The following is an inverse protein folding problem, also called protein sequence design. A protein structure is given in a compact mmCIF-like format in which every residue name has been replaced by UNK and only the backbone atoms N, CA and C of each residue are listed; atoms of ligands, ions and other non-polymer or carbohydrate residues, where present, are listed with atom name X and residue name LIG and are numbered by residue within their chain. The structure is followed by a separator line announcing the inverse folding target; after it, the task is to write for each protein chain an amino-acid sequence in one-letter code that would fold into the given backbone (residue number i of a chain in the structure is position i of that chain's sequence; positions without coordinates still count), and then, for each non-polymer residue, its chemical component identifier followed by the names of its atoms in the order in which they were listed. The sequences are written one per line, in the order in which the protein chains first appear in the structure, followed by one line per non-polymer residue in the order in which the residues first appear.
data_IF_258533070031
#
_entry.id   IF_258533070031
#
_cell.length_a   1.000
_cell.length_b   1.000
_cell.length_c   1.000
_cell.angle_alpha   90.00
_cell.angle_beta   90.00
_cell.angle_gamma   90.00
#
_symmetry.space_group_name_H-M   'P 1'
#
loop_
_entity.id
_entity.type
_entity.pdbx_description
1 polymer ?
#
# COMPACT_ATOMS: atom_id res chain seq x y z
N UNK A 1 -33.09 -11.87 17.39
CA UNK A 1 -32.10 -12.27 16.96
C UNK A 1 -31.29 -11.50 16.93
N UNK A 2 -30.00 -11.62 18.62
CA UNK A 2 -29.32 -10.45 18.92
C UNK A 2 -28.47 -9.86 17.83
N UNK A 3 -28.78 -8.33 17.83
CA UNK A 3 -27.91 -7.75 17.35
C UNK A 3 -26.63 -7.60 17.75
N UNK A 4 -25.73 -8.24 17.35
CA UNK A 4 -24.34 -8.86 17.99
C UNK A 4 -23.39 -7.36 17.09
N UNK A 5 -22.50 -6.66 17.96
CA UNK A 5 -22.02 -5.14 17.74
C UNK A 5 -20.92 -6.40 17.03
N UNK A 6 -20.69 -5.06 15.30
CA UNK A 6 -19.43 -5.74 14.78
C UNK A 6 -18.28 -6.14 15.15
N UNK A 7 -17.89 -5.48 16.59
CA UNK A 7 -16.59 -5.39 17.15
C UNK A 7 -16.41 -6.86 17.69
N UNK A 8 -17.59 -7.76 17.86
CA UNK A 8 -17.33 -8.94 18.10
C UNK A 8 -16.59 -10.13 16.75
N UNK A 9 -17.15 -9.67 15.79
CA UNK A 9 -16.63 -10.19 14.37
C UNK A 9 -14.80 -10.35 14.20
N UNK A 10 -14.51 -9.44 14.71
CA UNK A 10 -12.71 -9.01 14.15
C UNK A 10 -12.26 -9.70 15.03
N UNK A 11 -13.05 -10.80 16.17
CA UNK A 11 -11.87 -10.95 17.03
C UNK A 11 -11.95 -12.84 17.15
N UNK A 12 -12.39 -13.49 16.15
CA UNK A 12 -12.65 -15.12 15.98
C UNK A 12 -11.96 -15.77 15.29
N UNK A 13 -10.97 -14.62 14.13
CA UNK A 13 -9.63 -15.53 13.62
C UNK A 13 -8.55 -15.31 13.50
N UNK A 14 -8.18 -15.19 14.58
CA UNK A 14 -6.61 -14.36 14.82
C UNK A 14 -5.71 -15.81 15.66
N UNK A 15 -4.42 -15.40 15.13
CA UNK A 15 -3.03 -15.85 15.87
C UNK A 15 -2.86 -14.70 16.78
N UNK A 16 -2.08 -15.13 17.92
CA UNK A 16 -1.79 -13.96 19.13
C UNK A 16 -0.34 -14.91 19.35
N UNK A 17 0.37 -14.39 19.20
CA UNK A 17 1.83 -14.79 19.52
C UNK A 17 2.33 -14.60 20.46
N UNK A 18 4.10 -14.90 21.37
CA UNK A 18 4.52 -16.38 19.94
C UNK A 18 3.55 -17.39 20.26
N UNK A 19 3.63 -18.13 18.84
CA UNK A 19 2.95 -19.57 18.67
C UNK A 19 3.92 -20.37 18.24
N UNK A 20 3.75 -21.48 18.80
CA UNK A 20 4.34 -23.04 18.42
C UNK A 20 4.39 -22.87 17.16
N UNK A 21 4.78 -24.11 16.08
CA UNK A 21 5.03 -24.62 15.10
C UNK A 21 3.45 -25.53 14.94
N UNK A 22 3.14 -25.88 16.28
CA UNK A 22 2.10 -26.90 15.96
C UNK A 22 0.71 -26.11 15.54
N UNK A 23 0.60 -25.20 16.90
CA UNK A 23 -0.43 -23.88 17.20
C UNK A 23 -0.04 -23.09 15.60
N UNK A 24 0.73 -23.02 14.63
CA UNK A 24 0.67 -22.23 13.16
C UNK A 24 0.33 -23.37 12.09
N UNK A 25 0.65 -24.46 12.24
CA UNK A 25 0.28 -24.93 11.32
C UNK A 25 -1.10 -26.03 11.35
N UNK A 26 -1.96 -25.73 12.86
CA UNK A 26 -3.18 -25.61 13.04
C UNK A 26 -4.32 -24.48 12.38
N UNK A 27 -3.53 -23.71 13.09
CA UNK A 27 -4.11 -22.12 12.55
C UNK A 27 -4.39 -22.26 11.08
N UNK A 28 -3.32 -22.07 10.16
CA UNK A 28 -3.08 -22.44 9.16
C UNK A 28 -4.17 -23.60 7.93
N UNK A 29 -4.16 -24.51 8.76
CA UNK A 29 -4.89 -25.84 8.30
C UNK A 29 -6.67 -24.99 8.59
N UNK A 30 -7.58 -24.43 9.33
CA UNK A 30 -8.52 -23.73 9.44
C UNK A 30 -9.11 -22.68 9.16
N UNK A 31 -7.81 -22.41 8.90
CA UNK A 31 -7.66 -20.44 8.53
C UNK A 31 -7.13 -20.22 7.08
N UNK A 32 -7.73 -20.56 6.12
CA UNK A 32 -7.20 -21.13 4.33
C UNK A 32 -7.82 -19.16 4.08
N UNK A 33 -6.92 -18.44 3.45
CA UNK A 33 -7.81 -17.27 2.90
C UNK A 33 -8.64 -17.63 1.79
N UNK A 34 -8.33 -18.44 0.64
CA UNK A 34 -8.51 -19.30 -0.52
C UNK A 34 -9.90 -19.88 -0.08
N UNK A 35 -10.12 -20.32 0.79
CA UNK A 35 -11.19 -21.43 0.87
C UNK A 35 -12.41 -20.76 1.86
N UNK A 36 -11.82 -19.30 2.19
CA UNK A 36 -12.88 -18.73 3.44
C UNK A 36 -14.00 -18.48 3.13
N UNK A 37 -15.01 -18.82 3.87
CA UNK A 37 -16.31 -18.59 3.75
C UNK A 37 -16.81 -16.96 4.38
N UNK A 38 -18.11 -16.95 4.17
CA UNK A 38 -18.89 -15.89 5.05
C UNK A 38 -18.81 -15.62 6.29
N UNK A 39 -18.48 -16.99 6.98
CA UNK A 39 -18.50 -17.12 8.42
C UNK A 39 -17.38 -16.58 9.09
N UNK A 40 -16.44 -17.15 8.39
CA UNK A 40 -14.91 -16.43 8.41
C UNK A 40 -14.85 -14.44 8.44
N UNK A 41 -15.81 -13.89 8.00
CA UNK A 41 -14.99 -12.80 7.93
C UNK A 41 -14.64 -12.14 7.04
N UNK A 42 -14.32 -10.96 6.52
CA UNK A 42 -13.50 -10.08 5.60
C UNK A 42 -12.06 -10.55 5.85
N UNK A 43 -11.12 -10.30 6.91
CA UNK A 43 -10.35 -10.49 6.87
C UNK A 43 -9.85 -12.02 8.32
N UNK A 44 -8.02 -12.37 7.79
CA UNK A 44 -7.88 -13.18 8.97
C UNK A 44 -6.28 -12.58 9.07
N UNK A 45 -6.28 -12.57 10.68
CA UNK A 45 -5.27 -11.92 11.44
C UNK A 45 -4.37 -13.03 11.92
N UNK A 46 -3.04 -12.17 12.08
CA UNK A 46 -1.87 -12.56 13.02
C UNK A 46 -1.48 -11.75 13.78
N UNK A 47 -0.88 -11.42 15.12
CA UNK A 47 -1.11 -10.52 16.18
C UNK A 47 0.08 -10.72 16.96
N UNK A 48 0.80 -9.50 17.05
CA UNK A 48 1.89 -9.63 17.94
C UNK A 48 0.92 -8.46 18.99
N UNK A 49 0.61 -9.18 20.56
CA UNK A 49 0.18 -8.28 21.32
C UNK A 49 1.75 -7.75 21.84
N UNK A 50 1.05 -6.51 22.06
CA UNK A 50 2.49 -5.15 22.66
C UNK A 50 1.36 -4.77 23.84
N UNK A 51 2.03 -4.79 24.81
CA UNK A 51 1.93 -4.11 26.01
C UNK A 51 2.00 -2.81 25.90
N UNK A 52 0.44 -2.15 26.46
CA UNK A 52 0.55 -0.07 26.24
C UNK A 52 0.78 0.69 24.92
N UNK A 53 0.81 -0.41 23.68
CA UNK A 53 0.23 0.30 22.24
C UNK A 53 -0.97 0.27 22.61
N UNK A 54 -1.69 1.85 21.99
CA UNK A 54 -2.86 1.90 21.58
C UNK A 54 -3.61 1.13 20.44
N UNK A 55 -4.48 1.30 20.47
CA UNK A 55 -5.55 0.99 19.43
C UNK A 55 -5.22 1.18 18.01
N UNK A 56 -4.56 -0.22 16.75
CA UNK A 56 -4.64 0.69 15.82
C UNK A 56 -5.35 1.16 14.71
N UNK A 57 -4.84 2.27 13.75
CA UNK A 57 -5.81 3.02 12.79
C UNK A 57 -6.90 1.93 12.32
N UNK A 58 -6.88 0.43 11.98
CA UNK A 58 -7.89 -0.14 11.34
C UNK A 58 -8.71 -0.59 12.51
N UNK A 59 -8.50 -0.41 13.98
CA UNK A 59 -9.56 -0.35 14.62
C UNK A 59 -9.96 1.00 15.79
N UNK A 60 -10.16 1.99 14.98
CA UNK A 60 -10.20 3.36 15.58
C UNK A 60 -11.58 3.29 14.92
N UNK A 61 -13.08 3.39 15.73
CA UNK A 61 -14.45 3.56 15.60
C UNK A 61 -14.63 4.78 15.00
N UNK A 62 -15.39 5.34 14.58
CA UNK A 62 -16.20 7.26 14.83
C UNK A 62 -16.26 7.46 15.92
N UNK A 63 -16.59 6.76 16.55
CA UNK A 63 -16.70 6.91 18.44
C UNK A 63 -15.55 7.14 18.78
N UNK A 64 -13.67 7.12 18.09
CA UNK A 64 -12.85 7.22 18.94
C UNK A 64 -12.83 8.44 18.81
N UNK A 65 -12.44 9.20 20.09
CA UNK A 65 -11.79 11.06 19.50
C UNK A 65 -10.31 10.93 19.00
N UNK A 66 -9.54 9.95 18.69
CA UNK A 66 -8.75 10.19 18.10
C UNK A 66 -8.62 10.35 16.26
N UNK A 67 -9.90 9.14 16.02
CA UNK A 67 -10.15 9.26 14.62
C UNK A 67 -10.90 10.28 14.42
N UNK A 68 -12.16 11.29 15.43
CA UNK A 68 -12.66 12.00 14.74
C UNK A 68 -11.78 13.47 14.83
N UNK A 69 -10.97 13.41 15.78
CA UNK A 69 -10.20 14.69 15.76
C UNK A 69 -9.01 14.57 14.65
N UNK A 70 -8.28 13.54 13.94
CA UNK A 70 -7.46 12.77 13.17
C UNK A 70 -8.66 13.47 11.71
N UNK A 71 -10.03 13.13 11.16
CA UNK A 71 -10.67 12.79 9.92
C UNK A 71 -10.95 14.48 10.13
N UNK A 72 -11.30 15.31 11.20
CA UNK A 72 -11.53 16.57 11.13
C UNK A 72 -10.34 17.38 10.91
N UNK A 73 -9.36 17.35 11.14
CA UNK A 73 -8.30 17.94 10.78
C UNK A 73 -7.84 17.60 9.35
N UNK A 74 -7.49 16.24 8.81
CA UNK A 74 -7.23 15.58 7.88
C UNK A 74 -8.26 16.66 6.67
N UNK A 75 -9.54 16.37 6.83
CA UNK A 75 -10.70 16.89 6.00
C UNK A 75 -10.14 18.37 4.74
N UNK A 76 -9.57 19.14 5.79
CA UNK A 76 -9.17 20.73 5.97
C UNK A 76 -7.70 20.62 4.75
N UNK A 77 -6.89 19.33 5.33
CA UNK A 77 -5.47 19.42 4.37
C UNK A 77 -6.10 18.88 3.05
N UNK A 78 -7.40 17.60 2.92
CA UNK A 78 -7.71 17.10 1.72
C UNK A 78 -8.29 18.30 0.61
N UNK A 79 -9.15 19.03 1.55
CA UNK A 79 -9.81 20.22 0.65
C UNK A 79 -8.79 21.35 -0.19
N UNK A 80 -7.76 21.48 1.32
CA UNK A 80 -7.13 22.31 0.59
C UNK A 80 -5.97 21.85 -0.71
N UNK A 81 -5.84 20.29 -0.54
CA UNK A 81 -5.01 19.89 -1.86
C UNK A 81 -6.12 19.85 -2.94
N UNK A 82 -7.55 19.44 -3.39
CA UNK A 82 -8.37 19.38 -3.97
C UNK A 82 -8.57 20.81 -4.57
N UNK A 83 -8.73 22.14 -4.14
CA UNK A 83 -8.70 23.09 -4.39
C UNK A 83 -7.46 23.75 -5.06
N UNK A 84 -6.47 23.16 -4.62
CA UNK A 84 -5.24 23.60 -5.04
C UNK A 84 -5.13 22.93 -6.43
N UNK A 85 -5.23 21.69 -6.70
CA UNK A 85 -5.53 20.51 -7.88
C UNK A 85 -6.13 21.68 -9.03
N UNK A 86 -7.40 22.05 -8.58
CA UNK A 86 -8.26 22.73 -9.60
C UNK A 86 -7.87 23.86 -9.73
N UNK A 87 -7.34 24.93 -9.31
CA UNK A 87 -6.34 25.90 -9.69
C UNK A 87 -5.45 25.73 -10.29
N UNK A 88 -4.54 24.89 -10.45
CA UNK A 88 -3.36 24.08 -10.99
C UNK A 88 -4.11 23.70 -12.33
N UNK A 89 -5.73 23.36 -12.67
CA UNK A 89 -6.16 22.61 -13.71
C UNK A 89 -6.56 23.66 -14.84
N UNK A 90 -6.60 24.71 -13.91
CA UNK A 90 -7.77 26.23 -14.46
C UNK A 90 -6.32 27.08 -14.87
N UNK A 91 -5.04 27.47 -14.17
CA UNK A 91 -4.70 28.41 -14.51
C UNK A 91 -2.70 28.24 -14.67
N UNK A 92 -2.35 26.76 -15.15
CA UNK A 92 -1.13 26.52 -14.88
C UNK A 92 -0.72 26.22 -16.71
N UNK A 93 0.07 26.44 -17.24
CA UNK A 93 0.30 25.65 -18.77
C UNK A 93 0.34 23.94 -18.74
N UNK A 94 -0.17 23.86 -19.81
CA UNK A 94 0.35 21.99 -19.34
C UNK A 94 2.19 21.56 -19.79
N UNK A 95 2.39 22.58 -20.39
CA UNK A 95 3.85 22.53 -20.04
C UNK A 95 4.77 23.72 -19.92
N UNK A 96 6.01 23.64 -19.26
CA UNK A 96 6.42 24.45 -18.81
C UNK A 96 7.35 25.55 -19.35
N UNK A 97 7.62 26.45 -19.16
CA UNK A 97 8.12 27.56 -20.23
C UNK A 97 9.11 28.32 -19.59
N UNK A 98 10.42 27.71 -19.46
CA UNK A 98 11.34 29.01 -18.66
C UNK A 98 11.62 29.83 -18.68
N UNK A 99 11.55 30.28 -20.34
CA UNK A 99 11.66 31.69 -20.78
C UNK A 99 11.05 32.55 -20.16
N UNK A 100 9.47 32.47 -19.58
CA UNK A 100 8.93 33.17 -19.26
C UNK A 100 8.76 32.65 -17.33
N UNK A 101 9.82 31.88 -17.13
CA UNK A 101 9.36 31.29 -15.53
C UNK A 101 8.35 30.58 -15.58
N UNK A 102 7.56 30.32 -16.29
CA UNK A 102 6.47 29.42 -16.13
C UNK A 102 6.63 27.78 -16.08
N UNK A 103 6.29 27.41 -14.60
CA UNK A 103 5.99 25.85 -14.81
C UNK A 103 5.14 25.36 -14.91
N UNK A 104 5.01 24.02 -15.41
CA UNK A 104 4.06 23.21 -16.10
C UNK A 104 2.95 22.67 -14.76
N UNK A 105 1.98 22.22 -15.36
CA UNK A 105 1.28 21.53 -14.26
C UNK A 105 1.60 20.14 -13.40
N UNK A 106 2.23 19.35 -14.71
CA UNK A 106 2.98 18.74 -13.81
C UNK A 106 3.55 18.90 -12.22
N UNK A 107 4.79 19.78 -12.31
CA UNK A 107 5.47 20.64 -11.38
C UNK A 107 4.74 20.61 -10.52
N UNK A 108 3.65 21.67 -11.01
CA UNK A 108 2.92 22.33 -9.39
C UNK A 108 1.98 20.96 -8.91
N UNK A 109 1.63 19.88 -9.41
CA UNK A 109 1.17 19.16 -8.86
C UNK A 109 1.65 18.39 -7.83
N UNK A 110 3.22 17.85 -8.36
CA UNK A 110 4.09 17.48 -7.56
C UNK A 110 4.51 18.13 -6.30
N UNK A 111 4.83 19.14 -6.36
CA UNK A 111 4.83 20.15 -5.35
C UNK A 111 3.48 20.24 -4.30
N UNK A 112 2.11 20.54 -4.81
CA UNK A 112 1.63 20.40 -4.05
C UNK A 112 1.05 18.62 -3.09
N UNK A 113 1.38 17.75 -3.94
CA UNK A 113 1.30 16.33 -3.33
C UNK A 113 2.94 16.57 -1.92
N UNK A 114 3.36 16.77 -3.13
CA UNK A 114 4.72 16.96 -1.17
C UNK A 114 4.27 18.03 -0.05
N UNK A 115 3.86 18.89 0.15
CA UNK A 115 2.84 19.78 0.68
C UNK A 115 1.50 18.97 1.42
N UNK A 116 1.08 18.17 0.61
CA UNK A 116 0.52 17.40 1.71
C UNK A 116 1.01 16.59 2.03
N UNK A 117 1.81 15.34 1.89
CA UNK A 117 2.45 14.55 2.57
C UNK A 117 2.92 14.68 3.66
N UNK A 118 3.66 16.42 4.09
CA UNK A 118 4.37 16.94 4.90
C UNK A 118 3.01 17.51 5.95
N UNK A 119 2.19 17.84 5.31
CA UNK A 119 1.21 17.81 6.48
C UNK A 119 0.38 16.82 7.13
N UNK A 120 0.38 15.81 6.22
CA UNK A 120 -0.13 14.52 6.50
C UNK A 120 0.61 13.79 7.43
N UNK A 121 1.85 13.79 7.63
CA UNK A 121 3.43 12.89 8.67
C UNK A 121 2.85 14.50 9.69
N UNK A 122 2.74 15.57 9.87
CA UNK A 122 2.33 15.97 11.24
C UNK A 122 0.98 15.84 11.31
N UNK A 123 0.22 15.99 10.94
CA UNK A 123 -1.26 15.39 11.86
C UNK A 123 -1.08 13.69 12.08
N UNK A 124 -0.17 12.82 11.49
CA UNK A 124 -0.37 11.74 11.99
C UNK A 124 0.40 11.77 13.41
N UNK A 125 1.85 12.48 13.16
CA UNK A 125 2.57 12.32 14.35
C UNK A 125 1.72 13.26 16.00
N UNK A 126 1.15 14.33 15.40
CA UNK A 126 0.13 14.76 16.36
C UNK A 126 -0.85 13.97 17.33
N UNK A 127 -1.63 13.18 16.14
CA UNK A 127 -2.39 12.19 16.56
C UNK A 127 -2.20 10.26 16.56
N UNK A 128 -0.94 10.63 17.04
CA UNK A 128 -0.43 9.36 17.32
C UNK A 128 -0.69 8.36 16.35
N UNK A 129 -1.25 8.42 15.12
CA UNK A 129 -1.62 7.41 13.86
C UNK A 129 -0.27 6.91 12.92
N UNK A 130 0.57 6.75 13.84
CA UNK A 130 2.12 6.57 13.38
C UNK A 130 2.20 5.02 12.28
N UNK A 131 0.75 4.32 12.82
CA UNK A 131 1.52 2.71 11.53
C UNK A 131 1.38 3.16 10.46
N UNK A 132 1.89 1.85 9.76
CA UNK A 132 1.66 1.70 8.08
C UNK A 132 1.69 0.47 7.73
N UNK A 133 1.45 0.27 6.72
CA UNK A 133 0.95 -1.24 6.19
C UNK A 133 2.34 -1.75 4.18
N UNK A 134 2.63 -2.24 4.24
CA UNK A 134 3.47 -3.36 2.89
C UNK A 134 2.64 -3.97 2.80
N UNK A 135 1.91 -3.91 1.45
CA UNK A 135 0.57 -4.37 0.51
C UNK A 135 1.35 -5.32 -0.55
N UNK A 136 0.90 -6.86 -0.40
CA UNK A 136 1.36 -7.89 -1.13
C UNK A 136 -0.32 -8.09 -1.46
N UNK A 137 0.03 -8.42 -3.17
CA UNK A 137 -1.04 -8.77 -3.72
C UNK A 137 -0.80 -10.28 -4.56
N UNK A 138 -1.05 -11.38 -3.58
CA UNK A 138 -0.58 -12.31 -4.01
C UNK A 138 -1.51 -12.60 -5.52
N UNK A 139 -1.84 -13.55 -6.29
CA UNK A 139 -2.72 -14.45 -6.93
C UNK A 139 -3.55 -15.22 -6.30
N UNK A 140 -4.90 -15.51 -6.77
CA UNK A 140 -5.67 -16.63 -5.82
C UNK A 140 -5.25 -17.82 -5.56
N UNK A 141 -4.19 -18.93 -6.76
CA UNK A 141 -3.51 -19.58 -6.16
C UNK A 141 -2.47 -19.88 -5.16
N UNK A 142 -2.32 -18.36 -5.23
CA UNK A 142 -0.60 -18.73 -4.37
C UNK A 142 -1.11 -17.63 -3.04
N UNK A 143 -2.37 -17.40 -2.73
CA UNK A 143 -2.42 -16.93 -1.47
C UNK A 143 -1.93 -17.11 -0.19
N UNK A 144 -2.66 -18.96 -0.24
CA UNK A 144 -2.56 -19.83 0.99
C UNK A 144 -0.85 -19.78 1.22
N UNK A 145 -0.36 -19.90 0.29
CA UNK A 145 1.44 -20.20 0.28
C UNK A 145 1.88 -18.21 0.79
N UNK A 146 1.32 -17.75 0.23
CA UNK A 146 2.19 -16.27 1.16
C UNK A 146 1.65 -16.50 2.46
N UNK A 147 0.70 -16.41 2.52
CA UNK A 147 -0.10 -16.02 3.92
C UNK A 147 0.92 -17.16 4.67
N UNK A 148 0.83 -18.23 4.58
CA UNK A 148 1.70 -19.12 5.21
C UNK A 148 2.84 -18.62 5.59
N UNK A 149 3.72 -18.34 5.01
CA UNK A 149 5.11 -18.13 4.94
C UNK A 149 5.29 -16.30 5.73
N UNK A 150 4.26 -15.37 5.85
CA UNK A 150 3.98 -14.57 6.53
C UNK A 150 3.37 -14.96 7.61
N UNK A 151 2.25 -15.94 8.05
CA UNK A 151 2.18 -16.64 8.96
C UNK A 151 3.32 -16.42 10.09
N UNK A 152 4.41 -17.83 9.59
CA UNK A 152 5.53 -18.05 10.31
C UNK A 152 6.49 -17.50 10.71
N UNK A 153 6.65 -16.26 9.55
CA UNK A 153 7.47 -14.97 9.81
C UNK A 153 7.07 -13.77 11.21
N UNK A 154 5.66 -14.12 11.10
CA UNK A 154 5.07 -13.27 11.87
C UNK A 154 5.00 -13.39 13.59
N UNK A 155 4.54 -14.90 13.86
CA UNK A 155 4.17 -15.51 14.71
C UNK A 155 4.76 -16.57 15.41
N UNK A 156 5.96 -16.84 14.80
CA UNK A 156 7.22 -17.55 15.20
C UNK A 156 7.91 -16.82 15.76
N UNK A 157 8.58 -17.22 16.96
CA UNK A 157 9.24 -16.39 18.17
C UNK A 157 10.61 -15.49 16.80
N UNK A 158 11.25 -16.76 16.67
CA UNK A 158 12.41 -17.43 15.70
C UNK A 158 11.88 -16.64 14.20
N UNK A 159 10.67 -15.77 13.47
CA UNK A 159 10.33 -15.34 12.73
C UNK A 159 11.05 -14.60 12.23
N UNK A 160 11.56 -14.47 10.83
CA UNK A 160 12.74 -13.26 10.11
C UNK A 160 11.60 -11.83 10.46
N UNK A 161 10.32 -12.08 10.17
CA UNK A 161 9.60 -10.10 10.14
C UNK A 161 9.50 -10.23 11.74
N UNK A 162 9.38 -11.36 12.58
CA UNK A 162 8.94 -11.24 14.32
C UNK A 162 10.53 -10.46 14.47
N UNK A 163 11.52 -10.61 14.29
CA UNK A 163 13.10 -10.38 14.53
C UNK A 163 13.32 -8.98 14.15
N UNK A 164 12.41 -8.37 13.43
CA UNK A 164 12.71 -6.97 13.06
C UNK A 164 12.21 -6.27 13.91
N UNK A 165 11.43 -6.04 15.03
CA UNK A 165 10.91 -5.30 15.77
C UNK A 165 9.83 -4.17 15.32
N UNK A 166 10.14 -4.37 14.47
CA UNK A 166 8.99 -3.25 13.64
C UNK A 166 7.64 -3.63 13.07
N UNK A 167 7.65 -4.80 12.97
CA UNK A 167 6.09 -5.39 12.55
C UNK A 167 5.42 -5.33 13.93
N UNK A 168 4.44 -5.51 13.93
CA UNK A 168 3.04 -5.81 14.96
C UNK A 168 2.01 -7.11 14.30
N UNK A 169 1.87 -6.82 13.42
CA UNK A 169 0.98 -7.12 12.96
C UNK A 169 0.73 -7.72 11.40
N UNK A 170 -0.04 -8.87 10.84
CA UNK A 170 -0.18 -8.78 9.39
C UNK A 170 -2.26 -9.77 9.38
N UNK A 171 -2.50 -8.98 8.29
CA UNK A 171 -3.88 -9.72 8.14
C UNK A 171 -3.81 -9.82 6.47
N UNK A 172 -4.88 -10.86 6.23
CA UNK A 172 -5.41 -10.95 4.53
C UNK A 172 -6.65 -11.24 4.31
N UNK A 173 -7.01 -10.73 3.19
CA UNK A 173 -8.14 -10.70 2.85
C UNK A 173 -8.85 -11.77 2.52
N UNK A 174 -10.10 -12.40 2.81
CA UNK A 174 -10.70 -13.78 2.21
C UNK A 174 -11.72 -13.81 0.75
N UNK A 175 -11.68 -14.59 0.21
CA UNK A 175 -12.31 -14.96 -1.18
C UNK A 175 -13.76 -13.87 -1.18
N UNK A 176 -14.23 -14.17 -0.03
CA UNK A 176 -15.91 -13.35 -0.11
C UNK A 176 -16.22 -11.77 -0.34
N UNK A 177 -15.23 -11.05 -0.69
CA UNK A 177 -14.80 -9.72 -1.09
C UNK A 177 -15.05 -9.61 -2.65
N UNK A 178 -16.04 -10.74 -3.25
CA UNK A 178 -16.76 -10.28 -4.64
C UNK A 178 -16.09 -11.11 -5.56
N UNK A 179 -16.50 -11.74 -6.95
CA UNK A 179 -16.46 -12.37 -7.97
C UNK A 179 -15.45 -12.15 -9.02
N UNK A 180 -14.20 -11.38 -8.36
CA UNK A 180 -12.85 -11.06 -9.07
C UNK A 180 -11.66 -10.97 -8.15
N UNK A 181 -12.45 -11.67 -7.12
CA UNK A 181 -11.81 -10.79 -5.83
C UNK A 181 -9.42 -10.98 -5.89
N UNK A 182 -9.01 -10.05 -6.02
CA UNK A 182 -7.52 -9.81 -5.77
C UNK A 182 -7.41 -9.95 -4.37
N UNK A 183 -6.64 -11.07 -3.60
CA UNK A 183 -6.29 -11.07 -2.17
C UNK A 183 -5.61 -9.84 -1.98
N UNK A 184 -5.30 -9.57 -0.83
CA UNK A 184 -4.68 -8.37 -0.45
C UNK A 184 -3.87 -8.79 0.97
N UNK A 185 -2.55 -9.14 1.10
CA UNK A 185 -2.26 -9.22 2.42
C UNK A 185 -1.85 -8.00 3.21
N UNK A 186 -2.16 -7.44 4.13
CA UNK A 186 -1.30 -6.50 4.73
C UNK A 186 0.18 -6.60 6.00
N UNK A 187 1.17 -6.54 6.10
CA UNK A 187 1.73 -6.18 7.39
C UNK A 187 2.32 -5.08 7.55
N UNK A 188 1.75 -4.76 8.53
CA UNK A 188 2.15 -3.80 9.42
C UNK A 188 3.26 -3.04 10.66
N UNK A 189 3.75 -2.38 10.17
CA UNK A 189 4.83 -1.64 11.06
C UNK A 189 4.31 -0.66 11.71
N UNK A 190 4.98 -0.32 13.10
CA UNK A 190 4.80 0.47 13.71
C UNK A 190 4.74 2.15 13.64
N UNK A 191 5.91 2.54 12.92
CA UNK A 191 6.28 3.96 12.35
C UNK A 191 5.93 3.66 11.08
N UNK A 192 5.20 4.71 10.15
CA UNK A 192 5.31 4.33 8.49
C UNK A 192 7.22 5.29 8.73
N UNK A 193 6.92 6.47 8.91
CA UNK A 193 8.00 7.13 8.90
C UNK A 193 9.64 6.69 9.60
N UNK A 194 9.46 6.13 10.10
CA UNK A 194 11.04 4.81 10.32
C UNK A 194 11.58 4.37 9.40
N UNK A 195 12.28 5.12 8.49
CA UNK A 195 12.10 4.45 7.04
C UNK A 195 13.34 3.59 6.98
N UNK A 196 14.06 3.17 8.35
CA UNK A 196 15.13 1.95 8.49
C UNK A 196 14.18 0.86 8.73
N UNK A 197 13.19 0.61 9.86
CA UNK A 197 12.54 -0.23 10.07
C UNK A 197 11.39 -0.61 9.47
N UNK A 198 10.76 0.45 8.26
CA UNK A 198 10.19 0.04 7.27
C UNK A 198 10.96 -0.69 5.83
N UNK A 199 12.60 -0.43 5.66
CA UNK A 199 13.10 -0.78 5.14
C UNK A 199 13.78 -2.14 5.32
N UNK A 200 13.95 -2.57 6.53
CA UNK A 200 14.39 -3.71 7.16
C UNK A 200 13.44 -4.49 6.87
N UNK A 201 11.86 -4.65 7.27
CA UNK A 201 11.08 -5.15 6.70
C UNK A 201 11.25 -5.57 5.50
N UNK A 202 11.21 -4.47 4.40
CA UNK A 202 10.97 -5.01 3.17
C UNK A 202 12.23 -5.81 2.44
N UNK A 203 13.41 -5.72 3.21
CA UNK A 203 14.39 -6.57 2.75
C UNK A 203 14.45 -8.29 3.05
N UNK A 204 13.45 -8.38 4.36
CA UNK A 204 13.11 -9.20 4.90
C UNK A 204 11.89 -10.20 3.95
N UNK A 205 10.79 -9.28 3.28
CA UNK A 205 10.29 -9.99 2.54
C UNK A 205 10.78 -10.59 1.49
N UNK A 206 11.93 -9.73 0.62
CA UNK A 206 12.47 -9.89 -0.42
C UNK A 206 13.31 -11.08 -0.49
N UNK A 207 14.58 -10.95 0.26
CA UNK A 207 15.44 -12.02 0.85
C UNK A 207 15.24 -13.43 1.93
N UNK A 208 14.33 -13.31 2.39
CA UNK A 208 13.84 -14.24 3.03
C UNK A 208 12.34 -15.21 2.51
N UNK A 209 11.84 -14.30 2.35
CA UNK A 209 10.49 -14.28 1.71
C UNK A 209 10.01 -15.09 0.31
N UNK A 210 10.46 -13.93 -0.40
CA UNK A 210 10.55 -14.36 -1.91
C UNK A 210 9.64 -13.41 -2.23
N UNK A 211 9.19 -12.73 -1.39
CA UNK A 211 7.94 -11.59 -1.72
C UNK A 211 8.37 -9.84 -1.77
N UNK A 212 8.10 -9.13 -3.17
CA UNK A 212 8.37 -7.60 -3.23
C UNK A 212 6.90 -7.06 -3.55
N UNK A 213 6.69 -6.27 -2.38
CA UNK A 213 5.31 -5.27 -2.15
C UNK A 213 5.87 -4.52 -3.10
N UNK A 214 4.44 -3.79 -3.95
CA UNK A 214 5.19 -2.71 -4.67
C UNK A 214 4.63 -1.54 -3.81
N UNK A 215 3.88 -1.48 -2.70
CA UNK A 215 3.67 -0.48 -2.02
C UNK A 215 3.81 -0.40 -0.26
N UNK A 216 3.85 0.57 -0.06
CA UNK A 216 3.44 0.85 1.85
C UNK A 216 2.73 1.74 1.99
N UNK A 217 1.50 1.67 2.68
CA UNK A 217 0.76 2.66 2.78
C UNK A 217 0.47 3.38 4.01
N UNK A 218 0.62 4.63 4.34
CA UNK A 218 0.48 5.27 5.77
C UNK A 218 -0.87 4.65 6.32
N UNK A 219 -1.24 4.45 7.46
CA UNK A 219 -2.46 4.68 7.90
C UNK A 219 -3.38 5.76 8.27
N UNK A 220 -2.88 7.10 8.20
CA UNK A 220 -3.33 7.98 7.96
C UNK A 220 -4.13 8.41 6.65
N UNK A 221 -3.51 8.07 5.57
CA UNK A 221 -4.10 8.11 4.37
C UNK A 221 -5.03 6.83 4.24
N UNK A 222 -5.49 5.88 5.75
CA UNK A 222 -6.37 4.65 5.23
C UNK A 222 -7.53 5.88 5.86
N UNK A 223 -7.55 6.27 6.99
CA UNK A 223 -7.82 6.68 7.97
C UNK A 223 -8.77 8.24 7.13
N UNK A 224 -8.28 8.85 6.52
CA UNK A 224 -8.54 9.84 5.57
C UNK A 224 -9.45 9.14 4.32
N UNK A 225 -9.53 8.26 3.95
CA UNK A 225 -10.19 7.75 2.94
C UNK A 225 -9.67 7.71 1.77
N UNK A 226 -8.37 7.76 1.48
CA UNK A 226 -7.43 8.04 0.71
C UNK A 226 -6.82 6.97 0.01
N UNK A 227 -7.40 6.28 -0.82
CA UNK A 227 -7.32 5.08 -1.77
C UNK A 227 -6.29 5.49 -3.42
N UNK A 228 -6.38 4.57 -4.21
CA UNK A 228 -5.58 4.67 -5.48
C UNK A 228 -6.59 5.44 -6.42
N UNK A 229 -7.84 5.71 -6.12
CA UNK A 229 -8.68 6.09 -7.24
C UNK A 229 -9.72 7.24 -6.42
N UNK A 230 -8.65 7.85 -5.17
CA UNK A 230 -9.33 9.13 -5.04
C UNK A 230 -9.04 10.22 -6.27
N UNK A 231 -9.74 10.87 -6.09
CA UNK A 231 -9.78 12.17 -6.98
C UNK A 231 -8.48 12.86 -7.27
N UNK A 232 -8.08 13.09 -6.05
CA UNK A 232 -6.65 13.71 -6.14
C UNK A 232 -5.65 13.00 -7.00
N UNK A 233 -5.31 12.19 -7.45
CA UNK A 233 -4.19 11.32 -7.95
C UNK A 233 -3.49 11.31 -7.29
N UNK A 234 -3.37 11.17 -6.23
CA UNK A 234 -2.14 10.95 -4.70
C UNK A 234 -1.48 9.48 -5.13
N UNK A 235 -0.34 9.18 -5.40
CA UNK A 235 0.66 8.44 -5.33
C UNK A 235 0.15 8.16 -3.20
N UNK A 236 -0.34 7.10 -3.04
CA UNK A 236 -0.70 6.30 -1.60
C UNK A 236 0.17 5.55 -1.36
N UNK A 237 1.45 5.44 -2.33
CA UNK A 237 2.41 5.11 -1.52
C UNK A 237 3.65 5.91 -0.88
N UNK A 238 3.95 5.68 0.27
CA UNK A 238 5.24 6.45 0.72
C UNK A 238 6.15 6.02 0.23
N UNK A 239 6.70 4.83 0.18
CA UNK A 239 7.99 4.26 -0.15
C UNK A 239 7.78 3.58 -1.58
N UNK A 240 9.10 3.88 -2.13
CA UNK A 240 9.10 2.78 -3.83
C UNK A 240 9.62 1.64 -3.29
N UNK A 241 9.70 0.48 -4.46
CA UNK A 241 10.56 -1.12 -4.00
C UNK A 241 12.07 -0.89 -4.14
N UNK A 242 12.31 0.54 -5.32
CA UNK A 242 13.72 0.66 -5.36
C UNK A 242 14.14 1.80 -4.18
N UNK A 243 13.76 2.14 -3.27
CA UNK A 243 13.77 3.15 -1.64
C UNK A 243 15.15 2.30 -0.93
N UNK A 244 14.83 1.08 -0.93
CA UNK A 244 15.50 -0.03 0.29
C UNK A 244 16.35 -1.04 -0.55
N UNK A 245 16.36 -1.70 -1.86
CA UNK A 245 16.91 -2.38 -2.60
C UNK A 245 17.09 -1.92 -4.18
N UNK A 246 17.92 -2.13 -4.85
CA UNK A 246 18.01 -1.78 -5.96
C UNK A 246 17.46 -2.80 -7.17
N UNK A 247 16.75 -2.72 -8.09
CA UNK A 247 16.25 -3.53 -9.03
C UNK A 247 16.95 -4.94 -9.21
N UNK A 248 18.27 -4.61 -9.74
CA UNK A 248 18.91 -5.76 -9.65
C UNK A 248 19.33 -6.43 -7.86
N UNK A 249 19.68 -6.19 -6.85
CA UNK A 249 19.47 -6.75 -5.78
C UNK A 249 18.16 -7.37 -5.51
N UNK A 250 16.96 -7.05 -5.79
CA UNK A 250 16.08 -7.58 -5.87
C UNK A 250 15.75 -8.56 -6.90
N UNK A 251 16.23 -8.90 -7.78
CA UNK A 251 16.15 -9.99 -8.80
C UNK A 251 17.17 -10.69 -8.03
N UNK A 252 18.04 -10.67 -7.99
CA UNK A 252 19.19 -11.11 -7.20
C UNK A 252 19.08 -12.30 -6.01
N UNK A 253 18.05 -11.72 -5.52
CA UNK A 253 17.43 -12.13 -4.03
C UNK A 253 16.22 -13.49 -4.58
N UNK A 254 15.70 -12.89 -5.55
CA UNK A 254 14.44 -13.44 -5.20
C UNK A 254 15.12 -14.70 -6.32
N UNK A 255 15.65 -14.75 -7.27
CA UNK A 255 16.84 -15.80 -7.80
C UNK A 255 17.19 -16.65 -6.55
N UNK A 256 18.11 -16.40 -5.70
CA UNK A 256 18.40 -17.31 -4.33
C UNK A 256 17.37 -17.81 -3.28
N UNK A 257 15.88 -16.68 -3.41
CA UNK A 257 15.39 -17.79 -2.63
C UNK A 257 14.69 -18.56 -3.40
N UNK A 258 14.46 -18.86 -4.70
CA UNK A 258 14.18 -19.83 -5.78
C UNK A 258 15.04 -21.16 -5.64
N UNK A 259 16.40 -20.68 -5.98
CA UNK A 259 17.28 -22.08 -5.76
C UNK A 259 17.25 -22.93 -4.39
N UNK A 260 16.80 -21.67 -3.28
CA UNK A 260 16.71 -22.54 -2.27
C UNK A 260 15.51 -23.80 -1.83
N UNK A 261 14.83 -23.66 -3.01
CA UNK A 261 13.29 -24.43 -3.20
C UNK A 261 12.53 -24.16 -2.92
N UNK A 262 12.26 -23.16 -2.12
CA UNK A 262 11.30 -22.08 -1.29
C UNK A 262 10.38 -21.53 -2.61
N UNK A 263 10.43 -21.60 -3.21
CA UNK A 263 9.91 -20.67 -4.82
C UNK A 263 9.62 -21.69 -5.87
N UNK A 264 8.42 -22.59 -5.92
CA UNK A 264 7.78 -23.56 -6.87
C UNK A 264 7.20 -22.05 -7.21
N UNK A 265 7.14 -20.91 -7.19
CA UNK A 265 5.88 -19.86 -7.45
C UNK A 265 6.44 -19.43 -8.99
N UNK A 266 5.13 -19.20 -10.37
CA UNK A 266 5.24 -18.87 -11.76
C UNK A 266 5.43 -17.33 -11.10
N UNK A 267 6.06 -16.55 -10.84
CA UNK A 267 5.82 -15.37 -10.99
C UNK A 267 5.21 -14.82 -12.38
N UNK A 268 4.36 -13.91 -12.42
CA UNK A 268 3.43 -13.24 -13.32
C UNK A 268 4.85 -12.40 -13.99
N UNK A 269 5.09 -11.86 -15.32
CA UNK A 269 5.56 -10.49 -15.85
C UNK A 269 5.43 -9.49 -15.55
N UNK A 270 6.47 -8.75 -14.69
CA UNK A 270 6.05 -7.46 -14.59
C UNK A 270 5.82 -7.16 -16.00
N UNK A 271 4.73 -6.22 -16.27
CA UNK A 271 3.86 -5.57 -17.63
C UNK A 271 4.87 -4.92 -17.68
N UNK A 272 5.01 -4.86 -19.05
CA UNK A 272 6.48 -3.51 -19.47
C UNK A 272 5.31 -1.72 -19.49
N UNK A 273 6.13 -0.87 -19.58
CA UNK A 273 5.54 0.25 -19.66
C UNK A 273 4.78 0.14 -21.37
N UNK A 274 4.77 -0.90 -22.25
CA UNK A 274 4.43 -0.67 -23.65
C UNK A 274 2.85 -1.76 -23.27
N UNK A 275 2.83 -2.62 -22.39
CA UNK A 275 2.16 -3.74 -22.05
C UNK A 275 0.93 -2.99 -20.91
N UNK A 276 1.41 -1.62 -20.44
CA UNK A 276 -0.07 -1.06 -19.46
C UNK A 276 -0.55 0.39 -20.49
N UNK A 277 0.08 0.39 -21.69
CA UNK A 277 -0.51 1.49 -22.60
C UNK A 277 -1.18 0.58 -23.64
N UNK A 278 -1.14 -0.55 -23.87
CA UNK A 278 -1.70 -1.68 -24.71
C UNK A 278 -3.11 -2.24 -23.60
N UNK A 279 -3.09 -2.04 -21.89
CA UNK A 279 -4.19 -2.37 -21.75
C UNK A 279 -5.15 -1.11 -21.06
N UNK A 280 -5.08 -0.41 -22.16
CA UNK A 280 -6.19 0.90 -21.68
C UNK A 280 -6.11 1.54 -20.41
N UNK A 281 -5.48 1.64 -19.69
CA UNK A 281 -5.47 2.76 -18.30
C UNK A 281 -4.93 3.72 -18.85
N UNK A 282 -5.65 4.55 -19.08
CA UNK A 282 -5.35 5.73 -19.55
C UNK A 282 -6.05 6.39 -18.01
N UNK A 283 -4.22 7.10 -17.77
CA UNK A 283 -4.80 8.49 -17.08
C UNK A 283 -5.54 9.13 -17.46
N UNK A 284 -6.77 9.21 -16.14
CA UNK A 284 -8.20 10.02 -17.10
C UNK A 284 -7.92 11.30 -17.24
N UNK A 285 -7.70 11.43 -18.66
CA UNK A 285 -7.40 12.47 -19.52
C UNK A 285 -7.34 12.14 -20.77
N UNK A 286 -8.25 12.67 -21.56
CA UNK A 286 -8.52 12.39 -22.70
C UNK A 286 -6.81 12.04 -23.58
N UNK A 287 -6.18 11.49 -24.48
CA UNK A 287 -5.14 11.59 -25.27
C UNK A 287 -5.91 12.73 -26.12
N UNK A 288 -5.51 13.98 -25.99
CA UNK A 288 -5.45 14.60 -27.21
C UNK A 288 -4.60 14.23 -28.63
N UNK A 289 -5.99 14.21 -29.43
CA UNK A 289 -5.55 13.90 -31.00
C UNK A 289 -4.68 14.79 -31.49
N UNK A 290 -4.00 13.70 -32.12
CA UNK A 290 -2.94 14.16 -32.55
C UNK A 290 -3.75 14.80 -33.99
N UNK A 291 -4.34 16.18 -33.93
CA UNK A 291 -4.51 16.99 -35.25
C UNK A 291 -3.75 17.59 -36.12
N UNK A 292 -3.65 17.04 -37.20
CA UNK A 292 -2.37 17.36 -38.29
C UNK A 292 -2.61 18.41 -38.64
N UNK A 293 -2.06 19.51 -37.96
CA UNK A 293 -2.01 20.70 -38.71
C UNK A 293 -0.35 21.55 -38.03
N UNK A 294 0.59 20.82 -37.72
CA UNK A 294 1.79 21.89 -38.10
C UNK A 294 3.42 20.83 -38.93
N UNK A 295 2.83 21.47 -40.05
CA UNK A 295 3.68 21.42 -41.56
C UNK A 295 4.47 22.48 -40.77
N UNK A 296 5.98 22.29 -40.76
CA UNK A 296 7.14 23.57 -40.76
C UNK A 296 7.09 24.40 -42.17
N UNK A 297 6.81 26.23 -41.85
CA UNK A 297 6.64 26.96 -42.67
C UNK A 297 8.15 26.98 -42.97
N UNK A 298 8.55 26.65 -43.87
CA UNK A 298 10.27 27.00 -44.78
C UNK A 298 10.27 28.39 -44.67
N UNK A 299 10.94 28.97 -44.16
CA UNK A 299 11.52 30.32 -44.22
C UNK A 299 12.17 30.53 -45.65
N UNK A 300 11.41 30.87 -46.00
CA UNK A 300 12.20 32.41 -47.39
C UNK A 300 13.19 33.15 -47.20
N UNK A 301 14.31 32.57 -47.76
CA UNK A 301 15.25 33.33 -48.00
C UNK A 301 15.32 34.50 -48.89
N UNK A 302 15.58 35.63 -48.40
CA UNK A 302 15.91 37.01 -49.46
C UNK A 302 16.92 36.84 -50.01
N UNK A 303 16.60 37.41 -51.34
CA UNK A 303 17.83 37.58 -52.06
C UNK A 303 17.36 38.97 -52.70
#
# INVERSE_FOLDING_TARGET
MDDMPMVRLLLQHRLNRPADKDAIDAFLAKHKPSSADTSVGPWIWVRLPREGKDKMADELSEEDHRYFALTAAGRLIINGLMERLDEIKATAPVRANKARGLRSQKDLREEAHDKFKDDTKELAQKHNVLDGKWLLRPTPENVDFVWSKIVHAVADKDGPLAKTGAVHCAKVATTSMGERSTHVICIYCDDSWDEQAAGDVFKVLVRDLGQVSGSYKPDVLTVLGIDSKHASGLPVSLYKSTTFMTQKEIDAALEAVSKRGDAKVKTAKVKTLEDEKASGASDGFDPVSESEDDKPRKKARRA
#
